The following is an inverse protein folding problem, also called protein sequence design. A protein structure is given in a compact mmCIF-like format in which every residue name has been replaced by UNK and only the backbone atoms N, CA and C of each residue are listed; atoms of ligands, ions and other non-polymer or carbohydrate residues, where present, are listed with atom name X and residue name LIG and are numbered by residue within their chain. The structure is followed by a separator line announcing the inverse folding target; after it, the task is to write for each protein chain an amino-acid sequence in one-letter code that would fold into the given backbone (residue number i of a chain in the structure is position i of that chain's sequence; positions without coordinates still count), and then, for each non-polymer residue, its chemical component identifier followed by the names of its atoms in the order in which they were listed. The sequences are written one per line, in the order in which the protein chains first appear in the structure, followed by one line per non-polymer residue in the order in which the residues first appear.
data_IF_518534386605
#
_entry.id   IF_518534386605
#
_cell.length_a   1.000
_cell.length_b   1.000
_cell.length_c   1.000
_cell.angle_alpha   90.00
_cell.angle_beta   90.00
_cell.angle_gamma   90.00
#
_symmetry.space_group_name_H-M   'P 1'
#
loop_
_entity.id
_entity.type
_entity.pdbx_description
1 polymer ?
#
# COMPACT_ATOMS: atom_id res chain seq x y z
N UNK A 1 -10.83 13.62 8.20
CA UNK A 1 -10.26 12.54 6.88
C UNK A 1 -11.25 12.92 5.53
N UNK A 2 -12.00 12.68 5.11
CA UNK A 2 -13.29 13.55 4.21
C UNK A 2 -12.25 15.11 3.19
N UNK A 3 -12.41 15.66 4.25
CA UNK A 3 -11.42 17.51 3.89
C UNK A 3 -10.18 16.99 3.79
N UNK A 4 -9.20 15.52 4.31
CA UNK A 4 -7.94 15.54 3.36
C UNK A 4 -8.23 14.76 2.20
N UNK A 5 -8.69 14.26 2.56
CA UNK A 5 -9.34 13.21 0.87
C UNK A 5 -9.45 14.52 -0.73
N UNK A 6 -11.02 15.57 0.17
CA UNK A 6 -11.24 16.14 -0.51
C UNK A 6 -10.00 17.54 -1.00
N UNK A 7 -8.87 17.86 -0.38
CA UNK A 7 -7.88 18.68 -0.70
C UNK A 7 -6.99 17.74 -1.66
N UNK A 8 -6.67 16.46 -1.40
CA UNK A 8 -5.69 16.02 -2.41
C UNK A 8 -6.19 15.77 -3.48
N UNK A 9 -7.51 15.91 -3.99
CA UNK A 9 -8.31 16.02 -5.36
C UNK A 9 -7.76 17.38 -5.87
N UNK A 10 -8.52 18.40 -5.21
CA UNK A 10 -7.97 19.85 -5.43
C UNK A 10 -6.50 19.89 -5.95
N UNK A 11 -5.51 19.13 -5.12
CA UNK A 11 -4.21 19.73 -5.55
C UNK A 11 -3.65 18.81 -6.39
N UNK A 12 -4.10 17.51 -6.93
CA UNK A 12 -3.68 16.32 -7.87
C UNK A 12 -4.42 16.81 -9.48
N UNK A 13 -4.69 18.12 -9.47
CA UNK A 13 -5.72 18.63 -10.79
C UNK A 13 -4.40 18.95 -11.72
N UNK A 14 -4.36 18.47 -12.59
CA UNK A 14 -3.81 18.73 -13.93
C UNK A 14 -3.14 20.55 -13.87
N UNK A 15 -1.73 21.29 -13.81
CA UNK A 15 -1.31 22.26 -13.57
C UNK A 15 -1.45 22.89 -12.57
N UNK A 16 -1.47 22.00 -11.35
CA UNK A 16 -1.33 22.42 -9.49
C UNK A 16 0.32 22.13 -9.27
N UNK A 17 0.51 22.79 -8.46
CA UNK A 17 1.88 22.95 -7.92
C UNK A 17 2.39 21.57 -7.26
N UNK A 18 2.95 20.91 -7.74
CA UNK A 18 3.41 19.40 -6.87
C UNK A 18 3.71 19.78 -5.06
N UNK A 19 4.52 20.91 -4.97
CA UNK A 19 4.32 21.07 -3.78
C UNK A 19 3.22 21.45 -2.87
N UNK A 20 2.21 21.42 -3.25
CA UNK A 20 1.41 21.95 -2.78
C UNK A 20 0.43 20.49 -2.26
N UNK A 21 0.37 19.00 -3.16
CA UNK A 21 0.20 18.31 -3.13
C UNK A 21 1.45 17.12 -2.31
N UNK A 22 2.42 17.62 -2.20
CA UNK A 22 3.33 17.02 -1.07
C UNK A 22 2.64 17.44 0.32
N UNK A 23 2.51 18.47 0.50
CA UNK A 23 2.15 19.41 1.90
C UNK A 23 0.56 18.39 2.75
N UNK A 24 -0.26 18.46 1.17
CA UNK A 24 -1.68 17.78 1.35
C UNK A 24 -1.17 16.20 2.12
N UNK A 25 -0.36 15.44 1.38
CA UNK A 25 0.08 14.14 1.88
C UNK A 25 0.93 13.97 2.82
N UNK A 26 2.10 15.13 3.38
CA UNK A 26 2.61 15.04 4.73
C UNK A 26 1.64 15.53 5.89
N UNK A 27 0.69 16.67 5.64
CA UNK A 27 -0.29 16.56 6.74
C UNK A 27 -1.00 15.13 6.79
N UNK A 28 -1.57 14.55 5.61
CA UNK A 28 -2.18 13.41 5.56
C UNK A 28 -1.79 12.29 6.54
N UNK A 29 -0.25 12.18 6.26
CA UNK A 29 0.83 11.22 6.88
C UNK A 29 0.70 11.60 8.37
N UNK A 30 0.75 12.92 8.96
CA UNK A 30 0.93 13.53 10.46
C UNK A 30 -0.72 13.00 10.88
N UNK A 31 -1.22 12.55 10.22
CA UNK A 31 -2.77 12.27 11.23
C UNK A 31 -3.11 10.92 11.05
N UNK A 32 -2.91 10.05 9.97
CA UNK A 32 -3.20 8.99 9.92
C UNK A 32 -2.26 7.82 10.01
N UNK A 33 -0.93 8.13 10.25
CA UNK A 33 0.30 7.25 10.37
C UNK A 33 0.50 7.12 11.95
N UNK A 34 0.27 7.89 12.77
CA UNK A 34 0.21 7.39 13.99
C UNK A 34 -1.20 6.66 14.54
N UNK A 35 -2.14 6.26 13.68
CA UNK A 35 -2.98 5.79 14.23
C UNK A 35 -2.80 3.69 14.09
N UNK A 36 -2.15 3.84 12.98
CA UNK A 36 -1.00 2.63 12.58
C UNK A 36 0.01 2.46 13.57
N UNK A 37 0.59 2.68 14.58
CA UNK A 37 1.27 2.55 15.02
C UNK A 37 0.92 2.13 16.27
N UNK A 38 2.06 0.82 17.04
CA UNK A 38 1.47 -0.19 17.97
C UNK A 38 2.59 0.22 18.94
N UNK A 39 2.20 0.60 20.27
CA UNK A 39 2.63 1.14 21.47
C UNK A 39 3.65 0.04 21.74
N UNK A 40 4.87 0.18 21.69
CA UNK A 40 5.99 -0.50 22.44
C UNK A 40 5.48 -1.17 24.11
N UNK A 41 5.12 -2.48 24.47
CA UNK A 41 4.79 -3.34 24.98
C UNK A 41 5.58 -3.11 26.65
N UNK A 42 6.95 -2.31 26.54
CA UNK A 42 7.79 -2.53 27.37
C UNK A 42 7.56 -1.57 28.46
N UNK A 43 6.28 -1.43 29.47
CA UNK A 43 6.05 -0.69 30.61
C UNK A 43 5.23 -0.51 31.56
N UNK A 44 5.43 -0.45 32.81
CA UNK A 44 4.98 -0.94 34.03
C UNK A 44 3.29 -0.92 34.51
N UNK A 45 2.59 -1.98 35.03
CA UNK A 45 1.05 -2.20 35.08
C UNK A 45 0.25 -1.12 35.44
N UNK A 46 0.51 0.25 36.04
CA UNK A 46 -0.18 0.91 36.26
C UNK A 46 -0.80 2.29 35.64
N UNK A 47 0.49 2.08 34.85
CA UNK A 47 0.39 3.57 32.86
C UNK A 47 -0.29 1.79 32.06
N UNK A 48 -0.89 0.47 32.43
CA UNK A 48 -1.53 -0.31 31.42
C UNK A 48 -2.85 0.19 31.31
N UNK A 49 -3.57 0.34 32.33
CA UNK A 49 -4.72 0.65 32.30
C UNK A 49 -5.66 1.51 31.73
N UNK A 50 -4.73 2.73 31.52
CA UNK A 50 -4.80 4.04 30.92
C UNK A 50 -4.48 3.91 29.29
N UNK A 51 -3.54 3.04 28.93
CA UNK A 51 -3.14 2.56 28.18
C UNK A 51 -4.18 1.83 27.09
N UNK A 52 -4.61 0.64 27.85
CA UNK A 52 -5.77 -0.03 26.93
C UNK A 52 -7.20 0.62 26.83
N UNK A 53 -7.34 1.87 27.19
CA UNK A 53 -8.65 2.78 27.06
C UNK A 53 -7.93 3.67 25.55
N UNK A 54 -6.88 3.82 25.42
CA UNK A 54 -6.69 4.84 24.31
C UNK A 54 -6.00 3.66 23.20
N UNK A 55 -5.51 2.41 22.96
CA UNK A 55 -5.51 1.52 22.21
C UNK A 55 -6.69 1.27 21.57
N UNK A 56 -7.68 1.10 22.95
CA UNK A 56 -9.07 0.76 22.32
C UNK A 56 -9.86 1.80 21.47
N UNK A 57 -9.89 3.01 21.57
CA UNK A 57 -10.11 4.25 21.31
C UNK A 57 -9.53 4.21 19.70
N UNK A 58 -7.95 4.16 19.69
CA UNK A 58 -7.49 4.14 18.63
C UNK A 58 -8.03 2.76 17.72
N UNK A 59 -8.21 2.00 17.99
CA UNK A 59 -8.70 0.48 17.53
C UNK A 59 -10.37 1.19 16.65
N UNK A 60 -11.00 1.39 17.38
CA UNK A 60 -12.46 2.02 17.09
C UNK A 60 -12.30 3.10 16.27
N UNK A 61 -11.27 4.12 16.32
CA UNK A 61 -10.81 4.72 15.41
C UNK A 61 -10.57 4.50 14.04
N UNK A 62 -9.90 3.03 14.26
CA UNK A 62 -9.14 2.47 12.86
C UNK A 62 -10.25 1.50 12.31
N UNK A 63 -11.38 1.27 12.92
CA UNK A 63 -12.20 0.55 12.23
C UNK A 63 -13.38 2.04 11.88
N UNK A 64 -13.64 2.53 12.08
CA UNK A 64 -14.59 3.87 11.97
C UNK A 64 -13.90 4.83 10.21
N UNK A 65 -12.38 4.54 10.64
CA UNK A 65 -11.96 4.67 9.19
C UNK A 65 -11.98 3.76 8.38
N UNK A 66 -11.91 2.52 8.55
CA UNK A 66 -11.80 1.51 7.66
C UNK A 66 -13.05 1.40 6.84
N UNK A 67 -14.24 1.67 7.94
CA UNK A 67 -15.89 1.68 7.32
C UNK A 67 -15.84 2.73 6.39
N UNK A 68 -15.73 4.06 6.21
CA UNK A 68 -15.23 5.27 5.67
C UNK A 68 -14.77 5.19 4.25
N UNK A 69 -13.43 4.58 4.80
CA UNK A 69 -12.38 4.39 3.34
C UNK A 69 -13.32 2.90 2.59
N UNK A 70 -13.53 2.50 3.06
CA UNK A 70 -13.98 0.91 1.88
C UNK A 70 -15.15 1.45 0.58
N UNK A 71 -15.81 2.81 0.93
CA UNK A 71 -16.84 3.36 0.45
C UNK A 71 -16.42 4.24 -1.11
N UNK A 72 -14.74 4.39 -0.96
CA UNK A 72 -14.11 5.02 -2.00
C UNK A 72 -13.98 4.40 -3.13
N UNK A 73 -14.88 4.51 -4.55
CA UNK A 73 -14.40 4.24 -6.01
C UNK A 73 -13.73 5.38 -6.62
N UNK A 74 -13.43 6.37 -6.22
CA UNK A 74 -12.83 7.52 -7.14
C UNK A 74 -11.55 6.89 -7.70
N UNK A 75 -10.98 7.35 -8.85
CA UNK A 75 -9.51 6.43 -9.53
C UNK A 75 -8.08 6.87 -8.98
N UNK A 76 -8.46 8.52 -8.09
CA UNK A 76 -7.48 9.09 -7.82
C UNK A 76 -7.51 8.96 -6.56
N UNK A 77 -8.82 9.00 -5.97
CA UNK A 77 -8.43 8.61 -4.37
C UNK A 77 -7.91 7.20 -4.40
N UNK A 78 -8.08 6.16 -4.80
CA UNK A 78 -7.42 4.90 -4.82
C UNK A 78 -6.32 4.80 -5.23
N UNK A 79 -5.46 5.72 -6.24
CA UNK A 79 -4.14 5.79 -6.21
C UNK A 79 -3.47 5.83 -5.28
N UNK A 80 -4.15 7.32 -4.53
CA UNK A 80 -3.50 7.67 -3.82
C UNK A 80 -3.51 6.81 -2.23
N UNK A 81 -4.66 6.06 -2.03
CA UNK A 81 -4.76 5.22 -0.35
C UNK A 81 -3.83 3.95 -0.95
N UNK A 82 -3.77 3.59 -2.15
CA UNK A 82 -2.71 2.23 -2.73
C UNK A 82 -1.57 2.88 -2.29
N UNK A 83 -0.93 4.00 -2.71
CA UNK A 83 0.51 4.42 -2.74
C UNK A 83 0.67 4.75 -1.05
N UNK A 84 0.07 5.07 -0.34
CA UNK A 84 -0.02 5.60 0.84
C UNK A 84 0.26 4.07 2.12
N UNK A 85 -0.92 3.59 1.73
CA UNK A 85 -0.78 2.02 2.65
C UNK A 85 -0.10 1.26 1.96
N UNK A 86 0.37 1.36 0.71
CA UNK A 86 1.75 0.85 0.26
C UNK A 86 2.94 0.82 0.73
N UNK A 87 3.53 2.11 0.88
CA UNK A 87 4.51 3.00 1.75
C UNK A 87 4.50 2.22 3.08
N UNK A 88 3.25 2.28 3.60
CA UNK A 88 3.11 1.84 4.93
C UNK A 88 3.70 0.27 5.45
N UNK A 89 3.07 -0.59 4.02
CA UNK A 89 3.80 -2.07 4.23
C UNK A 89 5.17 -2.03 3.58
N UNK A 90 5.60 -1.57 2.34
CA UNK A 90 7.05 -0.91 2.12
C UNK A 90 7.95 -1.10 3.38
N UNK A 91 7.63 -0.01 4.42
CA UNK A 91 8.27 0.49 5.56
C UNK A 91 8.25 -1.31 6.39
N UNK A 92 7.31 -1.39 6.75
CA UNK A 92 7.32 -3.08 7.23
C UNK A 92 8.17 -4.03 6.67
N UNK A 93 7.97 -4.21 5.72
CA UNK A 93 9.08 -4.87 5.09
C UNK A 93 10.35 -4.74 5.20
N UNK A 94 10.64 -3.67 4.93
CA UNK A 94 12.07 -3.07 5.45
C UNK A 94 12.43 -3.21 6.91
N UNK A 95 11.90 -3.32 7.91
CA UNK A 95 11.29 -3.57 9.09
C UNK A 95 12.19 -5.04 9.27
N UNK A 96 11.87 -5.95 8.35
CA UNK A 96 11.67 -7.14 8.23
C UNK A 96 13.01 -7.39 7.44
N UNK A 97 13.45 -6.77 6.92
CA UNK A 97 14.75 -7.06 6.02
C UNK A 97 14.48 -8.07 5.01
N UNK A 98 13.09 -7.66 4.27
CA UNK A 98 12.66 -8.13 3.12
C UNK A 98 12.44 -7.29 2.21
N UNK A 99 13.32 -6.19 1.47
CA UNK A 99 13.14 -4.98 0.46
C UNK A 99 12.33 -5.78 -0.99
N UNK A 100 13.51 -6.96 -0.87
CA UNK A 100 13.12 -7.57 -2.61
C UNK A 100 11.43 -7.56 -2.66
N UNK A 101 10.82 -7.84 -1.37
CA UNK A 101 9.09 -7.92 -1.85
C UNK A 101 7.92 -6.76 -1.67
N UNK A 102 8.88 -5.86 -1.95
CA UNK A 102 8.21 -4.17 -1.74
C UNK A 102 7.04 -4.14 -2.74
N UNK A 103 6.51 -3.39 -2.56
CA UNK A 103 5.18 -3.12 -4.05
C UNK A 103 5.68 -2.03 -4.45
N UNK A 104 5.31 -2.16 -5.88
CA UNK A 104 5.53 -1.21 -6.66
C UNK A 104 4.44 -0.06 -6.55
N UNK A 105 4.38 1.34 -6.15
CA UNK A 105 3.56 2.28 -5.92
C UNK A 105 3.16 3.37 -7.16
N UNK A 106 1.63 3.01 -7.24
CA UNK A 106 0.87 4.09 -8.39
C UNK A 106 1.64 5.40 -8.21
N UNK A 107 1.99 5.84 -7.12
CA UNK A 107 2.14 7.21 -7.51
C UNK A 107 3.79 7.59 -6.37
N UNK A 108 4.97 6.76 -6.49
CA UNK A 108 5.72 6.32 -5.93
C UNK A 108 6.93 7.66 -5.52
N UNK A 109 6.20 8.72 -6.30
CA UNK A 109 7.73 9.93 -5.75
C UNK A 109 6.43 10.59 -5.01
N UNK A 110 5.36 10.20 -4.07
CA UNK A 110 4.58 11.74 -3.50
C UNK A 110 4.65 11.39 -2.04
N UNK A 111 5.30 9.98 -1.75
CA UNK A 111 5.97 10.14 -0.39
C UNK A 111 7.26 10.14 -0.76
N UNK A 112 8.20 10.82 0.59
CA UNK A 112 9.23 10.58 0.40
C UNK A 112 10.22 9.38 0.94
N UNK A 113 11.91 9.66 1.25
CA UNK A 113 11.94 8.31 1.42
C UNK A 113 11.18 7.23 2.25
N UNK A 114 11.49 6.14 1.87
CA UNK A 114 11.08 4.70 2.88
C UNK A 114 11.94 4.82 4.34
N UNK A 115 11.46 4.77 4.52
CA UNK A 115 12.07 4.87 6.35
C UNK A 115 11.67 3.04 7.20
N UNK A 116 12.69 2.49 8.04
CA UNK A 116 11.81 1.39 8.97
C UNK A 116 10.77 1.85 9.61
N UNK A 117 9.71 0.97 9.36
CA UNK A 117 8.46 1.01 10.68
C UNK A 117 8.54 -0.11 11.60
N UNK A 118 9.03 -0.57 12.95
CA UNK A 118 9.45 -1.38 13.70
C UNK A 118 7.80 -1.86 14.05
N UNK A 119 6.88 -0.75 14.50
CA UNK A 119 5.84 -0.77 15.08
C UNK A 119 4.46 -0.68 14.55
N UNK A 120 4.17 -1.48 13.34
CA UNK A 120 3.36 -1.16 12.73
C UNK A 120 2.01 -1.96 12.82
N UNK A 121 0.86 -1.58 12.78
CA UNK A 121 0.14 -2.44 13.08
C UNK A 121 -0.65 -3.09 11.65
N UNK A 122 0.67 -4.35 11.07
CA UNK A 122 0.71 -4.16 9.85
C UNK A 122 -0.93 -5.31 9.39
N UNK A 123 -1.49 -5.99 10.54
CA UNK A 123 -3.10 -6.98 10.15
C UNK A 123 -4.01 -5.45 9.36
N UNK A 124 -4.06 -4.16 10.17
CA UNK A 124 -5.33 -2.98 9.97
C UNK A 124 -4.43 -2.20 8.46
N UNK A 125 -3.05 -2.29 8.40
CA UNK A 125 -2.71 -2.13 6.77
C UNK A 125 -2.67 -2.85 5.73
N UNK A 126 -3.11 -4.54 6.06
CA UNK A 126 -2.86 -5.56 4.93
C UNK A 126 -4.77 -5.25 4.92
N UNK A 127 -5.37 -5.06 5.46
CA UNK A 127 -6.81 -5.50 5.56
C UNK A 127 -7.31 -3.87 4.77
N UNK A 128 -6.86 -3.21 4.71
CA UNK A 128 -6.77 -1.92 4.12
C UNK A 128 -6.77 -2.02 2.83
N UNK A 129 -5.47 -2.50 2.53
CA UNK A 129 -4.85 -2.69 1.23
C UNK A 129 -5.75 -3.47 0.26
N UNK A 130 -5.84 -4.70 1.27
CA UNK A 130 -7.38 -5.75 0.55
C UNK A 130 -8.37 -4.82 -0.16
N UNK A 131 -9.23 -4.14 0.86
CA UNK A 131 -10.54 -3.57 0.26
C UNK A 131 -9.79 -2.72 -0.94
N UNK A 132 -8.60 -1.82 -0.54
CA UNK A 132 -8.64 -1.08 -1.77
C UNK A 132 -8.03 -1.85 -3.17
N UNK A 133 -7.43 -3.09 -2.94
CA UNK A 133 -7.35 -3.68 -4.73
C UNK A 133 -8.57 -4.27 -5.27
N UNK A 134 -9.40 -4.78 -4.18
CA UNK A 134 -11.02 -5.08 -4.75
C UNK A 134 -12.11 -3.97 -4.79
N UNK A 135 -11.75 -2.70 -4.44
CA UNK A 135 -12.18 -1.50 -4.91
C UNK A 135 -11.74 -0.89 -6.13
N UNK A 136 -10.30 -1.16 -6.87
CA UNK A 136 -9.22 -0.61 -7.74
C UNK A 136 -10.10 -1.77 -8.90
N UNK A 137 -9.54 -2.94 -8.70
CA UNK A 137 -10.17 -4.01 -9.29
C UNK A 137 -11.76 -3.49 -10.06
N UNK A 138 -12.44 -3.59 -9.19
CA UNK A 138 -14.20 -3.43 -9.82
C UNK A 138 -14.28 -2.16 -10.19
N UNK A 139 -13.68 -0.90 -10.18
CA UNK A 139 -13.86 -0.11 -10.79
C UNK A 139 -13.30 0.18 -11.99
N UNK A 140 -11.76 -0.46 -12.45
CA UNK A 140 -10.87 -0.53 -13.52
C UNK A 140 -9.82 -1.72 -13.39
N UNK A 141 -10.25 -2.71 -13.59
CA UNK A 141 -9.65 -4.05 -13.87
C UNK A 141 -8.68 -4.23 -15.20
N UNK A 142 -8.66 -2.84 -15.63
CA UNK A 142 -7.71 -3.39 -16.75
C UNK A 142 -6.19 -2.16 -15.99
N UNK A 143 -6.13 -1.28 -14.86
CA UNK A 143 -5.64 -0.75 -14.95
C UNK A 143 -4.27 -1.31 -14.55
N UNK A 144 -2.80 -1.29 -15.21
CA UNK A 144 -1.75 -1.70 -14.96
C UNK A 144 -1.07 -1.64 -13.68
N UNK A 145 -1.42 -0.37 -13.71
CA UNK A 145 -0.30 0.00 -12.16
C UNK A 145 -1.14 -0.67 -10.84
N UNK A 146 -2.05 -0.84 -10.88
CA UNK A 146 -3.13 -1.39 -10.17
C UNK A 146 -2.80 -2.59 -9.92
N UNK A 147 -3.23 -3.56 -11.16
CA UNK A 147 -2.49 -5.14 -11.08
C UNK A 147 -0.97 -5.39 -10.71
N UNK A 148 -0.15 -4.27 -11.23
CA UNK A 148 1.53 -4.52 -10.20
C UNK A 148 1.48 -4.61 -9.14
N UNK A 149 0.22 -3.34 -8.41
CA UNK A 149 0.39 -3.13 -6.98
C UNK A 149 -0.21 -4.46 -6.36
N UNK A 150 -0.84 -5.00 -6.59
CA UNK A 150 -1.74 -5.64 -6.33
C UNK A 150 -1.10 -7.41 -6.11
N UNK A 151 -0.17 -7.31 -7.41
CA UNK A 151 0.53 -8.66 -7.60
C UNK A 151 1.59 -8.48 -6.42
N UNK A 152 2.04 -7.28 -6.44
CA UNK A 152 3.65 -7.48 -5.42
C UNK A 152 3.04 -7.60 -3.76
N UNK A 153 1.49 -6.85 -3.75
CA UNK A 153 1.38 -7.18 -2.22
C UNK A 153 0.76 -8.82 -2.28
N UNK A 154 0.25 -9.13 -3.33
CA UNK A 154 -0.13 -10.56 -2.77
C UNK A 154 1.30 -11.19 -2.58
N UNK A 155 2.35 -11.52 -3.01
CA UNK A 155 3.43 -11.83 -3.43
C UNK A 155 4.64 -11.62 -2.02
N UNK A 156 4.53 -10.52 -1.44
CA UNK A 156 5.22 -10.07 -0.30
C UNK A 156 4.28 -10.37 0.79
N UNK A 157 3.13 -10.97 0.87
CA UNK A 157 2.35 -11.79 1.56
C UNK A 157 2.96 -13.63 1.92
N UNK A 158 3.16 -14.08 0.52
CA UNK A 158 3.48 -15.23 0.35
C UNK A 158 2.62 -15.80 -0.68
N UNK A 159 1.25 -15.25 -0.96
CA UNK A 159 0.39 -15.83 -1.96
C UNK A 159 0.36 -15.92 -3.60
N UNK A 160 1.77 -16.74 -3.61
CA UNK A 160 2.26 -16.90 -4.86
C UNK A 160 1.41 -17.07 -6.17
N UNK A 161 0.59 -17.92 -5.60
CA UNK A 161 -0.36 -17.79 -6.89
C UNK A 161 -1.12 -16.95 -7.15
N UNK A 162 -1.98 -16.64 -6.33
CA UNK A 162 -2.80 -15.25 -6.80
C UNK A 162 -1.56 -14.14 -7.18
N UNK A 163 -1.38 -14.04 -6.49
CA UNK A 163 -0.18 -13.00 -7.74
C UNK A 163 0.27 -13.07 -8.83
N UNK A 164 0.72 -14.90 -8.91
CA UNK A 164 0.95 -15.39 -10.33
C UNK A 164 -0.10 -14.55 -11.08
N UNK A 165 -1.47 -14.99 -10.99
CA UNK A 165 -2.41 -14.49 -11.93
C UNK A 165 -2.12 -12.80 -12.43
N UNK A 166 -2.76 -12.47 -11.19
CA UNK A 166 -1.88 -10.62 -11.06
C UNK A 166 -1.19 -9.84 -11.79
N UNK A 167 -0.22 -10.49 -12.35
CA UNK A 167 1.30 -10.55 -13.27
C UNK A 167 0.95 -10.98 -14.21
N UNK A 168 0.13 -11.77 -14.66
CA UNK A 168 -0.32 -12.19 -16.15
C UNK A 168 -1.29 -11.41 -16.51
N UNK A 169 -2.24 -10.98 -15.64
CA UNK A 169 -3.17 -9.65 -16.13
C UNK A 169 -2.49 -8.59 -16.48
N UNK A 170 -1.69 -8.37 -15.16
CA UNK A 170 -0.88 -7.13 -15.20
C UNK A 170 -0.26 -6.75 -17.22
N UNK A 171 0.78 -7.43 -17.40
CA UNK A 171 1.47 -8.09 -18.53
C UNK A 171 0.18 -7.80 -20.37
N UNK A 172 -0.87 -8.27 -19.61
CA UNK A 172 -1.76 -8.49 -20.91
C UNK A 172 -2.14 -7.36 -20.74
N UNK A 173 -2.72 -6.24 -19.84
CA UNK A 173 -3.50 -4.89 -19.65
C UNK A 173 -2.16 -3.72 -19.63
N UNK A 174 -1.05 -4.09 -19.47
CA UNK A 174 0.16 -3.29 -19.73
C UNK A 174 0.56 -3.28 -21.81
N UNK A 175 -0.23 -3.97 -22.29
CA UNK A 175 0.25 -4.80 -23.87
C UNK A 175 1.55 -4.96 -23.89
N UNK A 176 2.61 -5.35 -22.56
CA UNK A 176 3.77 -6.32 -22.59
C UNK A 176 3.79 -6.96 -23.79
N UNK A 177 4.43 -7.68 -24.57
CA UNK A 177 4.17 -8.58 -25.58
C UNK A 177 4.97 -9.81 -24.74
N UNK A 178 3.90 -10.42 -24.21
CA UNK A 178 4.41 -11.91 -23.29
C UNK A 178 4.85 -13.24 -24.53
N UNK A 179 5.07 -12.42 -25.64
CA UNK A 179 5.31 -12.92 -26.75
C UNK A 179 6.18 -12.26 -27.68
N UNK A 180 6.95 -11.62 -27.02
CA UNK A 180 9.36 -11.40 -27.49
C UNK A 180 9.64 -13.00 -27.35
N UNK A 181 9.63 -13.37 -28.42
CA UNK A 181 10.48 -14.94 -28.24
C UNK A 181 11.53 -15.04 -27.33
N UNK A 182 11.43 -15.70 -26.43
CA UNK A 182 12.88 -15.87 -25.80
C UNK A 182 13.55 -16.45 -27.03
N UNK A 183 14.67 -15.19 -28.02
CA UNK A 183 15.68 -15.63 -28.76
C UNK A 183 15.89 -16.78 -27.96
N UNK A 184 15.86 -17.58 -28.87
CA UNK A 184 17.08 -19.17 -28.56
C UNK A 184 18.42 -18.84 -28.22
N UNK A 185 18.74 -18.90 -27.55
CA UNK A 185 20.14 -19.08 -26.84
C UNK A 185 20.00 -18.82 -25.32
N UNK A 186 20.32 -20.08 -24.65
CA UNK A 186 21.53 -20.04 -23.33
C UNK A 186 20.44 -20.11 -22.50
N UNK A 187 19.99 -21.55 -22.33
CA UNK A 187 19.16 -22.44 -21.34
C UNK A 187 20.16 -23.52 -21.25
N UNK A 188 21.69 -23.52 -20.86
CA UNK A 188 22.40 -24.36 -20.89
C UNK A 188 21.74 -24.46 -18.93
N UNK A 189 21.14 -26.04 -19.07
CA UNK A 189 21.59 -26.73 -17.87
C UNK A 189 22.70 -27.24 -17.32
N UNK A 190 23.03 -26.57 -16.21
CA UNK A 190 23.47 -26.34 -15.20
C UNK A 190 23.19 -27.51 -14.35
N UNK A 191 22.87 -28.83 -14.71
CA UNK A 191 22.99 -30.45 -13.75
C UNK A 191 24.99 -30.24 -13.62
N UNK A 192 25.44 -29.89 -12.58
CA UNK A 192 26.40 -30.44 -12.43
C UNK A 192 26.59 -31.96 -11.53
N UNK A 193 26.48 -33.29 -11.89
CA UNK A 193 27.67 -33.93 -10.99
C UNK A 193 28.63 -33.76 -10.82
#
# INVERSE_FOLDING_TARGET
MAQLLAAYLMSSAPGKDISQMRKVCDTFNAHVGPLFDQINRSSRRDVARGRDREDQARAATVLELTRFLKLIRNESLLSFLITYFGYLFNRYLLAKKRPHLRMTLPLGEIFGHESEANHLNILAVQELLEIFFHNAILVNPCNPQWLRSAADFRYGRGLVGEAGILYIEYLVASRTPLLLASQENSVEDLVST
#
